data_IF_820062602277
#
_entry.id   IF_820062602277
#
_cell.length_a   1.000
_cell.length_b   1.000
_cell.length_c   1.000
_cell.angle_alpha   90.00
_cell.angle_beta   90.00
_cell.angle_gamma   90.00
#
_symmetry.space_group_name_H-M   'P 1'
#
loop_
_entity.id
_entity.type
_entity.pdbx_description
1 polymer ?
#
# COMPACT_ATOMS: atom_id res chain seq x y z
N UNK A 1 10.56 0.48 -0.54
CA UNK A 1 12.07 1.62 -1.24
C UNK A 1 11.63 0.95 -2.61
N UNK A 2 12.43 0.38 -2.67
CA UNK A 2 13.02 0.11 -4.33
C UNK A 2 11.84 -0.34 -5.62
N UNK A 3 11.02 -1.31 -5.19
CA UNK A 3 9.42 -1.55 -5.85
C UNK A 3 9.14 0.51 -6.66
N UNK A 4 8.68 1.37 -5.36
CA UNK A 4 8.03 2.36 -5.81
C UNK A 4 9.45 3.35 -6.97
N UNK A 5 10.79 2.88 -6.29
CA UNK A 5 11.31 4.02 -7.04
C UNK A 5 11.92 3.37 -8.65
N UNK A 6 11.74 1.98 -8.70
CA UNK A 6 11.85 1.52 -9.84
C UNK A 6 10.25 1.95 -10.65
N UNK A 7 9.21 1.92 -10.33
CA UNK A 7 7.59 2.17 -10.42
C UNK A 7 7.87 3.82 -11.27
N UNK A 8 8.43 4.89 -10.65
CA UNK A 8 8.63 5.91 -10.84
C UNK A 8 9.79 6.10 -11.88
N UNK A 9 10.94 5.37 -12.06
CA UNK A 9 11.49 5.30 -13.25
C UNK A 9 10.89 4.76 -14.73
N UNK A 10 10.21 3.87 -14.49
CA UNK A 10 9.35 2.94 -15.66
C UNK A 10 8.14 3.48 -15.92
N UNK A 11 7.82 4.57 -15.19
CA UNK A 11 6.69 5.33 -15.47
C UNK A 11 6.21 5.55 -17.02
N UNK A 12 4.32 5.19 -17.47
CA UNK A 12 3.97 4.70 -16.69
C UNK A 12 3.46 3.50 -15.79
N UNK A 13 3.24 3.34 -14.36
CA UNK A 13 3.12 1.69 -14.31
C UNK A 13 1.82 1.38 -13.00
N UNK A 14 1.25 -0.13 -13.43
CA UNK A 14 0.64 0.12 -12.66
C UNK A 14 1.38 -1.06 -11.10
N UNK A 15 0.69 -0.95 -10.07
CA UNK A 15 1.13 -1.84 -8.63
C UNK A 15 -0.01 -2.31 -8.92
N UNK A 16 0.04 -4.04 -8.59
CA UNK A 16 -0.71 -4.62 -8.70
C UNK A 16 -0.61 -5.61 -7.09
N UNK A 17 -1.32 -5.41 -6.02
CA UNK A 17 -0.81 -5.93 -4.57
C UNK A 17 -2.03 -7.26 -4.42
N UNK A 18 -2.34 -8.21 -4.73
CA UNK A 18 -3.17 -9.25 -4.39
C UNK A 18 -2.97 -9.60 -2.83
N UNK A 19 -4.22 -9.65 -2.22
CA UNK A 19 -4.43 -10.59 -0.78
C UNK A 19 -4.01 -8.85 0.04
N UNK A 20 -4.05 -7.79 -0.20
CA UNK A 20 -3.33 -6.78 0.97
C UNK A 20 -3.84 -6.70 2.23
N UNK A 21 -5.04 -7.30 2.67
CA UNK A 21 -5.16 -7.81 3.87
C UNK A 21 -3.55 -8.80 4.77
N UNK A 22 -3.27 -9.24 4.05
CA UNK A 22 -2.25 -10.04 4.73
C UNK A 22 -0.70 -8.99 5.17
N UNK A 23 -0.69 -7.98 4.48
CA UNK A 23 0.45 -7.16 4.62
C UNK A 23 -0.36 -5.50 5.15
N UNK A 24 -1.22 -5.40 5.06
CA UNK A 24 -2.33 -3.84 5.40
C UNK A 24 -3.29 -3.99 6.30
N UNK A 25 -3.38 -5.46 7.00
CA UNK A 25 -4.37 -5.60 8.24
C UNK A 25 -4.30 -4.57 9.34
N UNK A 26 -5.11 -4.52 9.99
CA UNK A 26 -5.43 -3.93 11.08
C UNK A 26 -4.27 -4.11 12.51
N UNK A 27 -3.95 -3.36 12.75
CA UNK A 27 -2.33 -3.35 13.56
C UNK A 27 -2.92 -3.50 15.19
N UNK A 28 -4.28 -4.16 15.55
CA UNK A 28 -4.68 -4.49 16.90
C UNK A 28 -4.60 -5.92 16.43
N UNK A 29 -4.11 -6.33 15.94
CA UNK A 29 -3.68 -8.24 16.16
C UNK A 29 -2.57 -8.55 17.23
N UNK A 30 -3.12 -8.97 18.32
CA UNK A 30 -2.61 -9.17 19.10
C UNK A 30 -1.20 -10.17 19.01
N UNK A 31 -0.30 -10.16 19.00
CA UNK A 31 0.94 -10.94 18.16
C UNK A 31 1.48 -10.57 16.55
N UNK A 32 0.82 -9.06 16.28
CA UNK A 32 1.57 -8.68 14.96
C UNK A 32 2.96 -8.49 15.07
N UNK A 33 4.07 -9.63 14.40
CA UNK A 33 5.38 -9.18 14.12
C UNK A 33 5.80 -7.23 14.44
N UNK A 34 6.80 -6.85 15.13
CA UNK A 34 7.36 -6.00 14.72
C UNK A 34 7.49 -5.60 13.47
N UNK A 35 9.16 -6.54 12.64
CA UNK A 35 8.89 -6.66 11.77
C UNK A 35 7.68 -6.04 10.64
N UNK A 36 6.63 -6.73 10.75
CA UNK A 36 4.92 -6.59 9.71
C UNK A 36 4.83 -4.92 9.83
N UNK A 37 4.74 -4.32 11.03
CA UNK A 37 4.53 -3.64 11.29
C UNK A 37 5.95 -2.35 10.61
N UNK A 38 6.77 -2.62 10.71
CA UNK A 38 7.83 -1.95 10.06
C UNK A 38 7.59 -1.71 8.40
N UNK A 39 7.25 -2.86 7.63
CA UNK A 39 7.12 -3.36 6.83
C UNK A 39 6.24 -2.55 5.74
N UNK A 40 4.74 -2.49 6.98
CA UNK A 40 3.16 -1.93 6.66
C UNK A 40 3.66 -0.08 6.31
N UNK A 41 4.35 -0.01 7.82
CA UNK A 41 4.90 1.62 7.70
C UNK A 41 5.59 2.19 6.54
N UNK A 42 6.72 1.48 5.61
CA UNK A 42 7.27 1.49 4.73
C UNK A 42 6.64 1.87 3.93
N UNK A 43 5.78 0.99 3.53
CA UNK A 43 5.24 1.12 1.97
C UNK A 43 4.06 1.98 2.22
N UNK A 44 3.59 2.55 3.25
CA UNK A 44 2.59 3.65 3.37
C UNK A 44 3.66 4.90 3.20
N UNK A 45 4.49 4.91 3.91
CA UNK A 45 5.21 6.59 3.52
C UNK A 45 6.01 6.50 1.97
N UNK A 46 6.00 5.34 1.27
CA UNK A 46 6.63 5.51 -0.18
C UNK A 46 5.32 5.54 -0.91
N UNK A 47 4.60 5.10 -0.71
CA UNK A 47 3.08 4.84 -1.09
C UNK A 47 2.53 6.69 -1.41
N UNK A 48 2.60 7.74 -0.08
CA UNK A 48 2.39 8.79 -0.42
C UNK A 48 2.98 10.00 -0.68
N UNK A 49 4.87 9.17 -0.94
CA UNK A 49 5.26 9.75 -1.61
C UNK A 49 5.59 9.82 -2.88
N UNK A 50 4.44 8.52 -3.59
CA UNK A 50 3.69 8.72 -5.06
C UNK A 50 3.00 9.67 -5.74
N UNK A 51 2.05 9.54 -4.76
CA UNK A 51 0.71 10.35 -4.73
C UNK A 51 1.10 12.09 -4.78
N UNK A 52 2.35 12.54 -4.01
CA UNK A 52 2.32 13.84 -4.03
C UNK A 52 3.36 14.37 -5.56
N UNK A 53 3.44 13.87 -6.06
CA UNK A 53 4.18 14.34 -7.12
C UNK A 53 3.76 14.67 -8.32
N UNK A 54 4.35 15.77 -9.06
CA UNK A 54 3.23 16.16 -10.10
C UNK A 54 3.13 15.39 -11.41
N UNK A 55 3.97 13.96 -11.60
CA UNK A 55 3.56 13.05 -12.79
C UNK A 55 3.05 11.83 -12.39
N UNK A 56 0.95 11.84 -11.96
CA UNK A 56 0.71 10.78 -11.40
C UNK A 56 0.31 9.69 -12.37
N UNK A 57 1.25 9.19 -12.60
CA UNK A 57 1.50 8.08 -13.97
C UNK A 57 1.98 6.40 -13.04
N UNK A 58 1.58 6.44 -11.74
CA UNK A 58 1.45 5.25 -11.20
C UNK A 58 0.28 5.16 -10.52
N UNK A 59 -0.55 3.83 -10.70
CA UNK A 59 -1.67 3.79 -10.24
C UNK A 59 -1.10 1.94 -9.52
N UNK A 60 -1.78 2.27 -8.07
CA UNK A 60 -1.90 1.31 -7.29
C UNK A 60 -3.35 0.78 -7.46
N UNK A 61 -3.44 -0.85 -7.50
CA UNK A 61 -4.30 -1.61 -7.17
C UNK A 61 -4.54 -2.46 -6.21
N UNK A 62 -5.23 -3.19 -5.18
CA UNK A 62 -5.15 -4.01 -4.39
C UNK A 62 -6.61 -4.89 -5.07
N UNK A 63 -6.50 -5.85 -4.38
CA UNK A 63 -7.42 -7.19 -4.11
C UNK A 63 -7.58 -7.97 -2.66
N UNK A 64 -8.37 -8.05 -2.00
CA UNK A 64 -8.35 -8.60 -1.11
C UNK A 64 -10.06 -9.39 -0.89
N UNK A 65 -10.02 -10.37 0.08
CA UNK A 65 -11.28 -11.23 0.07
C UNK A 65 -11.43 -10.88 1.54
N UNK A 66 -10.67 -10.24 2.38
CA UNK A 66 -10.86 -9.66 3.54
C UNK A 66 -11.10 -8.15 3.73
N UNK A 67 -12.00 -7.01 3.06
CA UNK A 67 -11.91 -5.95 2.88
C UNK A 67 -12.26 -5.15 4.56
N UNK A 68 -12.80 -5.64 5.42
CA UNK A 68 -13.10 -5.11 6.82
C UNK A 68 -11.75 -5.62 7.67
N UNK A 69 -10.92 -6.41 7.19
CA UNK A 69 -9.70 -6.40 8.10
C UNK A 69 -8.73 -5.62 7.70
N UNK A 70 -9.04 -4.79 6.50
CA UNK A 70 -7.77 -3.55 6.42
C UNK A 70 -8.03 -2.13 7.53
N UNK A 71 -7.18 -1.85 7.05
CA UNK A 71 -6.72 -0.64 8.31
C UNK A 71 -7.03 0.55 7.62
N UNK A 72 -7.88 1.71 8.32
CA UNK A 72 -8.94 2.47 7.90
C UNK A 72 -7.98 3.58 7.02
N UNK A 73 -6.70 3.70 7.50
CA UNK A 73 -5.70 4.35 6.94
C UNK A 73 -5.25 4.40 5.47
N UNK A 74 -5.45 3.10 5.27
CA UNK A 74 -4.98 2.14 3.55
C UNK A 74 -6.39 2.26 2.73
N UNK A 75 -7.60 2.28 3.58
CA UNK A 75 -9.04 2.50 3.00
C UNK A 75 -9.15 3.85 2.32
N UNK A 76 -8.95 4.75 3.00
CA UNK A 76 -8.74 6.07 2.98
C UNK A 76 -8.12 6.48 1.46
N UNK A 77 -6.83 6.07 1.11
CA UNK A 77 -6.25 5.85 0.35
C UNK A 77 -6.42 5.35 -1.29
N UNK A 78 -7.99 4.39 -1.12
CA UNK A 78 -8.15 3.62 -2.15
C UNK A 78 -9.71 4.44 -2.56
N UNK A 79 -9.21 5.61 -3.22
CA UNK A 79 -10.11 6.68 -3.45
C UNK A 79 -11.06 5.98 -3.99
N UNK A 80 -11.42 4.90 -5.09
CA UNK A 80 -12.45 4.10 -5.52
C UNK A 80 -12.68 2.74 -4.86
N UNK A 81 -13.32 2.42 -4.26
CA UNK A 81 -13.57 0.70 -4.33
C UNK A 81 -14.64 0.18 -5.42
#
# INVERSE_FOLDING_TARGET
RALFTLAAKVAPTIIFVDEVDSMLGQRTRVGEHEAMRKIKNEFMTHWDGLLSGPNEQILVLAATNRPFDLDEAIIRRFERR
#
